data_IF_192435513874
#
_entry.id   IF_192435513874
#
_cell.length_a   1.000
_cell.length_b   1.000
_cell.length_c   1.000
_cell.angle_alpha   90.00
_cell.angle_beta   90.00
_cell.angle_gamma   90.00
#
_symmetry.space_group_name_H-M   'P 1'
#
loop_
_entity.id
_entity.type
_entity.pdbx_description
1 polymer ?
#
# COMPACT_ATOMS: atom_id res chain seq x y z
N UNK A 1 3.92 -22.00 -11.54
CA UNK A 1 4.94 -22.48 -11.07
C UNK A 1 4.39 -22.29 -9.23
N UNK A 2 3.75 -23.62 -8.89
CA UNK A 2 3.64 -22.87 -7.63
C UNK A 2 4.20 -22.88 -6.64
N UNK A 3 4.99 -21.48 -6.05
CA UNK A 3 6.13 -21.24 -4.80
C UNK A 3 5.37 -21.48 -3.76
N UNK A 4 4.04 -21.27 -3.55
CA UNK A 4 2.88 -21.31 -2.50
C UNK A 4 3.40 -22.33 -1.24
N UNK A 5 3.57 -24.01 -1.59
CA UNK A 5 4.09 -25.02 -0.56
C UNK A 5 5.37 -25.11 -0.31
N UNK A 6 6.28 -24.29 -1.35
CA UNK A 6 7.93 -24.41 -0.64
C UNK A 6 7.53 -23.75 0.29
N UNK A 7 7.43 -22.01 0.12
CA UNK A 7 7.30 -21.21 1.10
C UNK A 7 7.02 -20.99 2.31
N UNK A 8 5.37 -22.53 2.37
CA UNK A 8 4.66 -23.15 3.36
C UNK A 8 5.76 -23.66 4.49
N UNK A 9 6.68 -24.60 3.25
CA UNK A 9 7.18 -25.88 4.34
C UNK A 9 8.38 -24.72 4.38
N UNK A 10 9.15 -23.40 4.21
CA UNK A 10 10.33 -23.35 4.84
C UNK A 10 10.06 -22.23 5.99
N UNK A 11 8.84 -21.70 5.94
CA UNK A 11 8.36 -20.82 7.37
C UNK A 11 7.63 -22.03 8.38
N UNK A 12 7.81 -22.76 8.01
CA UNK A 12 7.01 -24.17 8.95
C UNK A 12 7.62 -23.78 10.69
N UNK A 13 8.93 -23.85 10.42
CA UNK A 13 9.36 -23.73 11.86
C UNK A 13 9.64 -22.02 12.94
N UNK A 14 8.96 -21.15 11.81
CA UNK A 14 8.76 -20.12 12.88
C UNK A 14 7.00 -20.15 12.72
N UNK A 15 6.65 -20.73 14.05
CA UNK A 15 5.00 -20.80 13.92
C UNK A 15 4.38 -19.35 14.62
N UNK A 16 5.23 -18.43 14.78
CA UNK A 16 4.80 -17.44 15.52
C UNK A 16 5.00 -15.93 14.78
N UNK A 17 5.02 -16.47 13.39
CA UNK A 17 5.33 -15.72 12.41
C UNK A 17 3.93 -15.97 11.45
N UNK A 18 3.24 -14.52 11.20
CA UNK A 18 1.94 -14.16 10.03
C UNK A 18 2.58 -14.12 8.76
N UNK A 19 2.28 -15.19 7.73
CA UNK A 19 2.93 -14.58 6.66
C UNK A 19 1.23 -13.98 6.03
N UNK A 20 1.62 -12.67 5.72
CA UNK A 20 0.85 -11.80 4.93
C UNK A 20 1.53 -12.06 3.65
N UNK A 21 0.55 -11.83 2.39
CA UNK A 21 1.32 -12.15 0.83
C UNK A 21 0.50 -10.93 -0.09
N UNK A 22 1.38 -10.67 -0.34
CA UNK A 22 0.56 -9.11 -1.58
C UNK A 22 0.91 -10.07 -3.18
N UNK A 23 0.29 -10.38 -3.56
CA UNK A 23 0.85 -10.74 -5.42
C UNK A 23 1.02 -9.33 -6.11
N UNK A 24 2.17 -8.81 -6.25
CA UNK A 24 2.62 -7.96 -6.31
C UNK A 24 2.84 -8.20 -8.48
N UNK A 25 2.72 -9.23 -8.81
CA UNK A 25 3.12 -9.64 -9.91
C UNK A 25 1.25 -9.58 -10.59
N UNK A 26 0.38 -10.33 -9.93
CA UNK A 26 -1.35 -10.49 -10.64
C UNK A 26 -1.57 -8.70 -10.54
N UNK A 27 -1.09 -8.40 -9.49
CA UNK A 27 -1.27 -6.76 -9.40
C UNK A 27 -1.06 -5.97 -10.44
N UNK A 28 0.35 -5.54 -10.97
CA UNK A 28 0.86 -4.92 -11.81
C UNK A 28 0.53 -5.51 -13.08
N UNK A 29 0.44 -6.72 -13.71
CA UNK A 29 -0.19 -7.52 -15.09
C UNK A 29 -1.76 -6.89 -14.86
N UNK A 30 -2.54 -6.74 -14.28
CA UNK A 30 -3.89 -5.77 -14.37
C UNK A 30 -3.57 -4.51 -14.40
N UNK A 31 -2.72 -3.81 -13.90
CA UNK A 31 -2.43 -2.27 -14.21
C UNK A 31 -2.05 -1.98 -15.54
N UNK A 32 -1.07 -2.87 -16.11
CA UNK A 32 -0.57 -3.05 -17.22
C UNK A 32 -1.55 -3.51 -18.61
N UNK A 33 -2.35 -4.69 -17.96
CA UNK A 33 -3.39 -4.67 -18.84
C UNK A 33 -4.54 -3.61 -19.56
N UNK A 34 -4.82 -2.65 -18.40
CA UNK A 34 -5.79 -1.47 -18.65
C UNK A 34 -5.51 -0.25 -17.72
N UNK A 35 -4.58 0.10 -18.13
CA UNK A 35 -3.60 0.95 -17.10
C UNK A 35 -4.81 2.70 -16.99
N UNK A 36 -5.55 2.77 -18.08
CA UNK A 36 -6.68 4.03 -18.25
C UNK A 36 -7.71 3.65 -16.79
N UNK A 37 -8.08 2.57 -16.75
CA UNK A 37 -8.82 2.56 -15.65
C UNK A 37 -8.03 2.72 -13.93
N UNK A 38 -7.37 2.60 -13.85
CA UNK A 38 -5.95 3.00 -12.65
C UNK A 38 -5.77 4.80 -12.79
N UNK A 39 -5.89 5.37 -14.11
CA UNK A 39 -5.66 6.93 -14.15
C UNK A 39 -4.10 7.34 -14.93
N UNK A 40 -3.72 5.79 -15.74
CA UNK A 40 -2.31 6.37 -16.58
C UNK A 40 -2.48 6.37 -18.01
N UNK A 41 -2.39 7.25 -18.29
CA UNK A 41 -2.21 7.01 -20.20
C UNK A 41 -0.28 6.81 -20.66
N UNK A 42 -0.23 6.44 -19.76
CA UNK A 42 1.34 5.65 -20.65
C UNK A 42 1.83 4.87 -19.63
N UNK A 43 1.79 3.45 -20.35
CA UNK A 43 1.87 2.24 -20.01
C UNK A 43 3.51 1.55 -20.09
N UNK A 44 3.93 2.59 -21.59
CA UNK A 44 4.94 1.82 -21.96
C UNK A 44 6.41 2.31 -22.49
N UNK A 45 6.50 3.96 -21.69
CA UNK A 45 7.26 4.56 -21.93
C UNK A 45 7.98 4.95 -20.25
N UNK A 46 9.37 5.10 -20.12
CA UNK A 46 9.67 5.24 -18.92
C UNK A 46 9.42 6.99 -18.83
N UNK A 47 9.17 7.84 -17.60
CA UNK A 47 9.00 9.08 -17.47
C UNK A 47 10.59 9.35 -17.17
N UNK A 48 11.37 9.07 -16.48
CA UNK A 48 12.73 9.22 -16.32
C UNK A 48 13.74 8.70 -17.86
N UNK A 49 14.41 9.85 -18.44
CA UNK A 49 15.23 9.66 -19.62
C UNK A 49 16.27 8.65 -19.56
N UNK A 50 16.89 8.39 -17.86
CA UNK A 50 17.98 7.65 -17.81
C UNK A 50 17.86 6.35 -17.06
N UNK A 51 18.71 5.28 -17.24
CA UNK A 51 18.42 4.19 -16.75
C UNK A 51 19.16 4.13 -15.25
N UNK A 52 18.46 3.99 -14.22
CA UNK A 52 19.51 4.17 -12.81
C UNK A 52 20.51 5.36 -12.83
N UNK A 53 20.59 6.06 -13.77
CA UNK A 53 21.92 7.35 -14.18
C UNK A 53 20.86 8.29 -13.47
N UNK A 54 22.47 9.33 -12.86
CA UNK A 54 22.25 10.82 -12.89
C UNK A 54 21.81 11.71 -14.13
N UNK A 55 21.51 13.01 -14.52
CA UNK A 55 21.56 13.68 -15.36
C UNK A 55 20.63 13.33 -16.09
N UNK A 56 19.34 12.21 -16.34
CA UNK A 56 18.46 12.84 -17.08
C UNK A 56 17.28 13.86 -17.08
N UNK A 57 16.12 13.60 -18.01
CA UNK A 57 15.06 14.28 -18.24
C UNK A 57 13.82 14.00 -17.20
N UNK A 58 13.24 14.33 -16.44
CA UNK A 58 11.98 13.83 -16.29
C UNK A 58 10.70 14.32 -16.95
N UNK A 59 9.56 13.19 -17.12
CA UNK A 59 8.19 13.98 -18.46
C UNK A 59 7.69 15.04 -17.44
N UNK A 60 6.70 15.83 -18.08
CA UNK A 60 6.05 16.58 -17.46
C UNK A 60 5.07 16.18 -16.76
N UNK A 61 4.58 14.68 -16.69
CA UNK A 61 3.35 14.47 -15.42
C UNK A 61 3.86 13.02 -15.22
N UNK A 62 4.91 13.07 -14.17
CA UNK A 62 5.07 11.34 -13.77
C UNK A 62 3.75 10.83 -13.77
N UNK A 63 2.67 11.30 -12.77
CA UNK A 63 1.05 10.15 -12.44
C UNK A 63 0.95 9.89 -13.01
N UNK A 64 0.71 10.20 -14.72
CA UNK A 64 0.21 9.65 -15.87
C UNK A 64 0.88 8.63 -16.39
N UNK A 65 1.92 8.44 -15.85
CA UNK A 65 3.11 7.05 -16.37
C UNK A 65 3.17 6.19 -15.33
N UNK A 66 2.88 4.48 -15.64
CA UNK A 66 3.02 3.83 -14.86
C UNK A 66 4.90 3.46 -14.48
N UNK A 67 5.63 3.80 -15.60
CA UNK A 67 7.00 3.51 -14.85
C UNK A 67 7.60 4.58 -15.37
N UNK A 68 8.88 4.95 -13.95
CA UNK A 68 9.40 5.51 -13.56
C UNK A 68 11.16 5.60 -14.96
N UNK A 69 11.54 4.56 -14.80
CA UNK A 69 12.21 4.14 -15.66
C UNK A 69 12.39 2.42 -16.01
N UNK A 70 13.39 1.53 -17.14
CA UNK A 70 13.26 0.62 -17.24
C UNK A 70 12.14 -0.49 -16.14
N UNK A 71 12.53 -0.03 -15.09
CA UNK A 71 12.19 -1.22 -14.07
C UNK A 71 11.87 -0.65 -12.68
N UNK A 72 11.68 0.26 -12.66
CA UNK A 72 10.84 1.10 -11.55
C UNK A 72 9.70 1.75 -11.53
N UNK A 73 8.96 1.38 -10.61
CA UNK A 73 7.20 2.05 -10.98
C UNK A 73 7.38 3.83 -10.60
N UNK A 74 6.58 4.43 -11.15
CA UNK A 74 6.35 6.08 -10.53
C UNK A 74 5.65 5.80 -9.26
N UNK A 75 6.07 7.35 -8.60
CA UNK A 75 4.46 7.35 -7.13
C UNK A 75 3.41 6.67 -7.57
N UNK A 76 2.77 7.17 -8.56
CA UNK A 76 1.61 6.51 -8.89
C UNK A 76 1.21 5.60 -8.49
N UNK A 77 2.12 4.93 -9.65
CA UNK A 77 1.91 3.19 -9.43
C UNK A 77 2.44 2.77 -7.87
N UNK A 78 3.46 2.84 -7.38
CA UNK A 78 3.38 2.71 -5.94
C UNK A 78 2.24 2.85 -4.85
N UNK A 79 1.51 4.02 -5.05
CA UNK A 79 0.12 4.48 -4.65
C UNK A 79 -0.50 3.34 -4.69
N UNK A 80 -0.53 2.38 -5.94
CA UNK A 80 -1.72 1.47 -6.04
C UNK A 80 -0.97 0.56 -5.15
N UNK A 81 0.42 0.07 -5.30
CA UNK A 81 0.67 -0.83 -4.71
C UNK A 81 0.60 -0.82 -2.82
N UNK A 82 0.46 0.43 -2.53
CA UNK A 82 0.47 0.70 -1.51
C UNK A 82 -0.96 0.36 -0.54
N UNK A 83 -2.05 0.63 -1.66
CA UNK A 83 -3.52 0.71 -1.15
C UNK A 83 -3.45 -1.08 -0.95
N UNK A 84 -3.01 -1.83 -1.93
CA UNK A 84 -3.35 -2.82 -1.63
C UNK A 84 -2.56 -4.10 -0.71
N UNK A 85 -1.08 -3.31 -0.10
CA UNK A 85 -0.53 -3.44 0.93
C UNK A 85 -1.41 -3.38 2.22
N UNK A 86 -1.94 -1.96 2.54
CA UNK A 86 -2.94 -1.71 3.62
C UNK A 86 -4.04 -2.67 3.53
N UNK A 87 -4.65 -3.51 2.29
CA UNK A 87 -6.14 -4.45 2.89
C UNK A 87 -5.36 -5.65 3.14
N UNK A 88 -4.32 -6.01 3.11
CA UNK A 88 -3.50 -7.17 3.69
C UNK A 88 -2.74 -7.10 4.96
N UNK A 89 -2.70 -5.79 5.58
CA UNK A 89 -2.33 -5.54 6.92
C UNK A 89 -3.28 -5.22 7.85
N UNK A 90 -3.27 -6.18 8.49
CA UNK A 90 -4.59 -5.72 9.58
C UNK A 90 -4.55 -4.48 10.55
N UNK A 91 -5.20 -4.01 10.87
CA UNK A 91 -5.23 -2.37 11.45
C UNK A 91 -5.18 -3.06 12.89
N UNK A 92 -4.76 -2.60 13.62
CA UNK A 92 -4.62 -3.01 14.98
C UNK A 92 -5.34 -1.96 15.83
N UNK A 93 -6.34 -2.61 16.49
CA UNK A 93 -7.23 -1.77 17.24
C UNK A 93 -7.31 -0.18 17.24
N UNK A 94 -7.54 0.44 16.03
CA UNK A 94 -7.44 1.72 16.49
C UNK A 94 -8.74 1.81 16.38
N UNK A 95 -9.52 1.46 15.80
CA UNK A 95 -11.22 1.70 16.23
C UNK A 95 -11.76 1.28 17.63
N UNK A 96 -10.58 0.55 17.91
CA UNK A 96 -10.69 -0.18 19.65
C UNK A 96 -10.40 1.23 20.47
N UNK A 97 -9.27 1.85 20.29
CA UNK A 97 -8.36 2.51 21.29
C UNK A 97 -9.35 4.05 20.85
N UNK A 98 -9.82 4.61 19.48
CA UNK A 98 -10.66 5.15 19.54
C UNK A 98 -12.22 5.42 20.18
N UNK A 99 -12.68 4.16 20.06
CA UNK A 99 -13.71 4.14 20.92
C UNK A 99 -13.76 4.33 22.43
N UNK A 100 -12.43 3.69 22.98
CA UNK A 100 -11.96 3.56 24.33
C UNK A 100 -11.32 5.22 25.03
N UNK A 101 -10.98 5.83 23.79
CA UNK A 101 -11.00 7.81 24.03
C UNK A 101 -11.90 8.41 24.39
N UNK A 102 -12.70 8.08 23.19
CA UNK A 102 -14.45 8.68 23.06
C UNK A 102 -15.24 8.52 24.29
N UNK A 103 -15.14 6.77 24.64
CA UNK A 103 -15.70 6.83 25.96
C UNK A 103 -15.16 7.00 27.53
N UNK A 104 -13.74 7.81 27.20
CA UNK A 104 -13.22 8.03 28.52
C UNK A 104 -13.57 9.57 28.49
N UNK A 105 -13.77 10.49 27.43
CA UNK A 105 -14.20 11.37 27.25
C UNK A 105 -15.60 12.34 27.92
N UNK A 106 -16.65 11.04 27.53
CA UNK A 106 -17.80 11.19 27.47
C UNK A 106 -18.03 11.01 29.04
N UNK A 107 -17.30 9.86 29.69
CA UNK A 107 -17.71 9.80 31.43
C UNK A 107 -17.23 10.62 31.71
N UNK A 108 -15.58 11.39 31.46
CA UNK A 108 -15.23 12.92 31.96
C UNK A 108 -16.33 13.89 31.78
N UNK A 109 -17.26 13.85 31.30
CA UNK A 109 -18.00 15.15 31.11
C UNK A 109 -19.12 15.15 32.12
N UNK A 110 -19.70 13.71 32.06
CA UNK A 110 -20.81 13.52 33.09
C UNK A 110 -20.17 13.54 34.53
N UNK A 111 -19.11 13.30 35.00
CA UNK A 111 -18.68 13.43 36.46
C UNK A 111 -18.15 14.82 36.44
N UNK A 112 -18.03 15.51 35.12
CA UNK A 112 -17.69 17.25 35.92
C UNK A 112 -18.70 18.09 36.24
N UNK A 113 -20.20 17.16 35.19
CA UNK A 113 -21.49 18.14 35.47
C UNK A 113 -22.21 17.78 36.72
N UNK A 114 -22.05 16.24 36.94
CA UNK A 114 -22.18 15.95 38.65
C UNK A 114 -21.42 16.75 40.01
N UNK A 115 -20.20 16.99 39.96
CA UNK A 115 -19.24 17.47 41.20
C UNK A 115 -20.12 19.09 41.02
N UNK A 116 -20.73 19.55 40.10
CA UNK A 116 -20.90 20.74 40.21
C UNK A 116 -22.38 21.04 40.54
N UNK A 117 -23.05 19.95 40.24
CA UNK A 117 -24.65 20.61 40.91
C UNK A 117 -24.79 20.29 42.90
#
# INVERSE_FOLDING_TARGET
>A
MPLMPALLAAIAPFADVELMRLDTFGLLNQVYADPASFGFTNATDACYSEFVLTGGTTCANPDEYLSWDGFHPTSATHQILAAEMHEVVPEPAALGLMLIGLLGVVIGRFRIAWVHS
#
